data_IF_241824580978
#
_entry.id   IF_241824580978
#
_cell.length_a   1.000
_cell.length_b   1.000
_cell.length_c   1.000
_cell.angle_alpha   90.00
_cell.angle_beta   90.00
_cell.angle_gamma   90.00
#
_symmetry.space_group_name_H-M   'P 1'
#
loop_
_entity.id
_entity.type
_entity.pdbx_description
1 polymer ?
#
# COMPACT_ATOMS: atom_id res chain seq x y z
N UNK A 1 -6.35 27.32 -3.95
CA UNK A 1 -6.32 25.70 -3.63
C UNK A 1 -7.82 25.44 -2.99
N UNK A 2 -8.52 24.74 -4.34
CA UNK A 2 -9.92 23.76 -4.19
C UNK A 2 -9.39 22.84 -3.00
N UNK A 3 -10.44 23.23 -1.88
CA UNK A 3 -10.46 22.51 -0.88
C UNK A 3 -10.05 21.19 -0.36
N UNK A 4 -9.14 21.23 0.51
CA UNK A 4 -8.88 20.20 1.14
C UNK A 4 -8.96 19.61 2.77
N UNK A 5 -8.20 19.14 3.31
CA UNK A 5 -7.83 19.00 5.12
C UNK A 5 -7.60 20.04 5.74
N UNK A 6 -8.30 21.18 6.65
CA UNK A 6 -7.93 21.99 6.82
C UNK A 6 -8.68 23.16 6.22
N UNK A 7 -9.83 23.18 5.44
CA UNK A 7 -10.99 24.14 5.19
C UNK A 7 -12.66 24.27 6.03
N UNK A 8 -13.08 24.98 5.92
CA UNK A 8 -14.38 25.39 6.81
C UNK A 8 -14.97 24.00 6.46
N UNK A 9 -15.97 23.42 7.72
CA UNK A 9 -16.34 22.34 7.84
C UNK A 9 -17.51 22.49 6.91
N UNK A 10 -18.05 23.00 6.50
CA UNK A 10 -19.30 23.01 5.03
C UNK A 10 -19.11 23.48 4.11
N UNK A 11 -17.59 23.43 3.56
CA UNK A 11 -17.20 24.16 2.26
C UNK A 11 -17.19 21.90 1.72
N UNK A 12 -17.93 22.94 0.54
CA UNK A 12 -18.20 21.42 -0.62
C UNK A 12 -17.48 21.36 -1.30
N UNK A 13 -16.46 22.46 -2.10
CA UNK A 13 -15.75 22.88 -2.72
C UNK A 13 -14.14 21.52 -2.51
N UNK A 14 -14.39 20.28 -2.71
CA UNK A 14 -13.48 19.44 -2.20
C UNK A 14 -14.20 18.27 -2.70
N UNK A 15 -12.67 17.09 -2.94
CA UNK A 15 -12.89 16.26 -3.68
C UNK A 15 -13.99 15.20 -3.75
N UNK A 16 -14.42 14.80 -2.43
CA UNK A 16 -15.05 13.88 -1.75
C UNK A 16 -16.48 14.39 -2.51
N UNK A 17 -16.61 15.81 -2.12
CA UNK A 17 -17.89 16.41 -2.47
C UNK A 17 -18.35 16.09 -3.83
N UNK A 18 -17.31 16.65 -4.82
CA UNK A 18 -17.17 16.74 -6.41
C UNK A 18 -17.61 15.80 -6.81
N UNK A 19 -16.66 14.40 -6.75
CA UNK A 19 -17.17 13.10 -7.21
C UNK A 19 -17.83 12.30 -6.67
N UNK A 20 -18.49 12.77 -5.69
CA UNK A 20 -19.54 11.78 -5.41
C UNK A 20 -21.22 12.76 -5.84
N UNK A 21 -20.92 13.80 -6.20
CA UNK A 21 -21.86 14.38 -7.21
C UNK A 21 -21.75 14.13 -8.47
N UNK A 22 -20.57 14.08 -9.07
CA UNK A 22 -20.77 13.62 -10.33
C UNK A 22 -20.78 12.13 -10.83
N UNK A 23 -20.39 11.03 -9.72
CA UNK A 23 -20.54 9.70 -9.98
C UNK A 23 -20.38 9.08 -8.36
N UNK A 24 -22.18 9.29 -7.65
CA UNK A 24 -22.35 8.36 -6.54
C UNK A 24 -21.74 6.93 -6.46
N UNK A 25 -21.84 6.01 -7.10
CA UNK A 25 -20.97 4.75 -7.59
C UNK A 25 -19.42 4.67 -7.46
N UNK A 26 -18.81 5.96 -7.68
CA UNK A 26 -17.36 6.01 -7.54
C UNK A 26 -16.85 6.34 -5.91
N UNK A 27 -16.05 4.94 -6.07
CA UNK A 27 -15.02 4.73 -4.52
C UNK A 27 -13.95 5.44 -4.57
N UNK A 28 -13.96 6.45 -3.35
CA UNK A 28 -13.00 7.16 -3.43
C UNK A 28 -11.97 7.00 -2.15
N UNK A 29 -10.49 6.12 -2.76
CA UNK A 29 -10.13 5.88 -1.92
C UNK A 29 -8.39 6.78 -1.70
N UNK A 30 -7.83 7.05 -0.47
CA UNK A 30 -6.86 7.46 -0.11
C UNK A 30 -5.74 7.16 -0.87
N UNK A 31 -4.79 8.16 -1.82
CA UNK A 31 -3.93 7.37 -2.59
C UNK A 31 -2.74 7.08 -2.01
N UNK A 32 -1.81 6.11 -2.44
CA UNK A 32 -0.94 5.21 -2.30
C UNK A 32 0.44 6.36 -1.01
N UNK A 33 0.56 5.86 0.19
CA UNK A 33 2.21 6.02 0.92
C UNK A 33 2.85 5.03 0.89
N UNK A 34 3.93 5.82 -0.26
CA UNK A 34 4.61 4.91 -0.44
C UNK A 34 6.00 4.23 0.54
N UNK A 35 5.92 3.47 1.58
CA UNK A 35 7.37 3.13 2.32
C UNK A 35 8.34 3.54 2.38
N UNK A 36 9.19 3.73 3.59
CA UNK A 36 11.04 4.17 3.80
C UNK A 36 11.11 5.57 2.82
N UNK A 37 10.13 6.48 2.90
CA UNK A 37 10.35 7.72 1.78
C UNK A 37 10.86 8.55 3.23
N UNK A 38 11.91 9.08 3.55
CA UNK A 38 12.48 9.66 4.45
C UNK A 38 12.71 11.37 3.96
N UNK A 39 12.21 12.22 2.79
CA UNK A 39 12.52 13.14 2.53
C UNK A 39 11.31 13.97 3.19
N UNK A 40 10.89 15.29 3.20
CA UNK A 40 10.88 16.35 3.91
C UNK A 40 9.58 16.25 4.23
N UNK A 41 8.42 15.62 3.90
CA UNK A 41 7.18 15.29 4.20
C UNK A 41 6.96 13.92 5.19
N UNK A 42 7.98 14.40 6.58
CA UNK A 42 7.19 13.66 8.02
C UNK A 42 5.75 14.43 7.90
N UNK A 43 5.25 13.63 8.62
CA UNK A 43 3.81 14.15 9.34
C UNK A 43 3.94 15.00 10.87
N UNK A 44 3.13 16.03 10.62
CA UNK A 44 3.57 16.67 11.97
C UNK A 44 3.01 15.76 13.09
N UNK A 45 2.58 14.69 12.95
CA UNK A 45 1.73 14.02 14.42
C UNK A 45 2.47 12.43 14.33
N UNK A 46 3.55 12.31 15.36
CA UNK A 46 3.75 11.22 15.97
C UNK A 46 3.43 10.18 16.04
N UNK A 47 3.43 8.56 14.89
CA UNK A 47 3.04 7.56 15.23
C UNK A 47 4.06 6.69 16.17
N UNK A 48 3.69 5.60 16.93
CA UNK A 48 4.05 5.02 17.70
C UNK A 48 5.03 4.70 17.65
N UNK A 49 5.47 3.83 16.38
CA UNK A 49 7.25 3.66 15.88
C UNK A 49 6.94 4.66 15.17
N UNK A 50 8.48 5.26 15.11
CA UNK A 50 8.60 6.81 14.93
C UNK A 50 9.36 6.34 13.12
N UNK A 51 9.25 6.64 12.61
CA UNK A 51 9.16 6.84 11.08
C UNK A 51 8.56 7.35 10.42
N UNK A 52 9.04 8.54 9.31
CA UNK A 52 8.57 9.36 8.95
C UNK A 52 7.49 8.97 7.83
N UNK A 53 7.47 8.13 7.27
CA UNK A 53 6.75 7.78 6.56
C UNK A 53 4.87 7.00 7.04
N UNK A 54 5.54 6.73 8.57
CA UNK A 54 4.50 6.49 9.38
C UNK A 54 3.46 7.05 10.03
N UNK A 55 4.51 8.49 10.06
CA UNK A 55 3.59 9.87 10.76
C UNK A 55 3.11 10.09 10.25
N UNK A 56 3.63 9.92 8.63
CA UNK A 56 2.87 11.25 7.44
C UNK A 56 1.62 10.18 7.42
N UNK A 57 1.61 8.85 7.35
CA UNK A 57 0.29 8.51 7.05
C UNK A 57 -0.87 8.61 8.61
N UNK A 58 -0.09 8.40 9.32
CA UNK A 58 -1.06 8.93 11.09
C UNK A 58 -1.35 10.08 10.53
N UNK A 59 -0.63 11.12 10.11
CA UNK A 59 -1.30 12.45 10.12
C UNK A 59 -2.12 12.73 9.30
N UNK A 60 -1.96 11.78 8.00
CA UNK A 60 -3.29 11.72 7.08
C UNK A 60 -4.25 11.52 7.37
N UNK A 61 -4.27 9.53 8.31
CA UNK A 61 -5.20 9.00 8.63
C UNK A 61 -6.08 9.49 9.74
N UNK A 62 -5.29 10.83 10.32
CA UNK A 62 -5.78 11.39 12.17
C UNK A 62 -6.87 13.04 11.19
N UNK A 63 -6.09 13.53 10.36
CA UNK A 63 -6.75 14.82 10.04
C UNK A 63 -7.71 14.04 9.20
N UNK A 64 -8.22 13.15 8.45
CA UNK A 64 -9.20 12.23 7.59
C UNK A 64 -10.63 12.32 8.96
N UNK A 65 -9.87 11.62 9.90
CA UNK A 65 -11.39 11.13 10.78
C UNK A 65 -11.35 12.93 11.41
N UNK A 66 -10.69 13.33 11.46
CA UNK A 66 -11.33 14.72 12.64
C UNK A 66 -12.33 15.47 11.17
N UNK A 67 -12.12 15.45 10.08
CA UNK A 67 -12.87 15.82 8.97
C UNK A 67 -14.14 15.01 8.90
N UNK A 68 -14.18 14.03 9.14
CA UNK A 68 -15.11 13.11 8.92
C UNK A 68 -16.14 13.20 9.94
N UNK A 69 -15.44 13.21 11.26
CA UNK A 69 -16.17 13.23 12.63
C UNK A 69 -17.17 14.65 12.77
N UNK A 70 -16.37 16.18 11.68
CA UNK A 70 -16.81 17.40 12.24
C UNK A 70 -17.78 17.76 10.87
N UNK A 71 -17.83 16.79 9.75
CA UNK A 71 -18.69 17.12 8.94
C UNK A 71 -19.39 16.52 9.41
N UNK A 72 -19.71 14.85 9.74
CA UNK A 72 -20.94 14.38 10.23
C UNK A 72 -21.81 15.10 11.41
N UNK A 73 -20.95 15.64 12.39
CA UNK A 73 -21.74 16.52 13.18
C UNK A 73 -22.50 17.97 12.74
N UNK A 74 -22.19 18.37 11.61
CA UNK A 74 -22.87 19.28 10.83
C UNK A 74 -23.55 18.59 10.28
N UNK A 75 -24.13 17.39 10.06
CA UNK A 75 -24.98 16.89 9.65
C UNK A 75 -24.98 16.44 7.65
N UNK A 76 -23.72 16.35 7.24
CA UNK A 76 -22.76 16.29 6.05
C UNK A 76 -22.47 14.78 6.13
N UNK A 77 -23.79 14.35 5.23
CA UNK A 77 -23.19 12.63 5.58
C UNK A 77 -21.72 12.66 4.44
N UNK A 78 -21.36 11.20 4.10
CA UNK A 78 -19.99 10.89 3.14
C UNK A 78 -18.57 11.51 3.19
N UNK A 79 -18.32 11.55 4.26
CA UNK A 79 -17.79 12.60 4.37
C UNK A 79 -16.02 12.17 4.70
N UNK A 80 -16.41 10.07 4.90
CA UNK A 80 -15.17 9.78 5.27
C UNK A 80 -14.90 9.13 4.08
N UNK A 81 -13.49 8.61 3.12
CA UNK A 81 -12.87 7.86 2.03
C UNK A 81 -13.83 6.77 2.35
N UNK A 82 -13.99 5.47 1.14
CA UNK A 82 -14.38 4.58 1.09
C UNK A 82 -13.33 3.35 1.42
N UNK A 83 -11.97 3.61 1.33
CA UNK A 83 -10.92 2.93 1.14
C UNK A 83 -9.46 3.66 1.35
N UNK A 84 -8.19 2.76 1.57
CA UNK A 84 -7.09 3.01 1.49
C UNK A 84 -6.10 2.33 0.10
N UNK A 85 -5.22 3.06 -0.82
CA UNK A 85 -4.61 2.40 -1.48
C UNK A 85 -3.43 2.56 -1.11
N UNK A 86 -2.44 1.69 -0.92
CA UNK A 86 -1.41 1.41 -0.17
C UNK A 86 -0.38 0.83 -0.90
N UNK A 87 1.24 0.80 -1.03
CA UNK A 87 2.41 -0.01 -1.62
C UNK A 87 2.85 -0.87 -0.70
N UNK A 88 3.18 -1.76 -0.95
CA UNK A 88 3.64 -3.18 0.07
C UNK A 88 4.75 -3.50 -1.09
N UNK A 89 5.92 -3.16 -0.95
CA UNK A 89 6.69 -3.62 -1.53
C UNK A 89 7.54 -4.46 -0.81
N UNK A 90 8.22 -6.03 -1.37
CA UNK A 90 8.74 -6.94 -0.35
C UNK A 90 10.63 -6.67 -0.72
N UNK A 91 10.85 -7.24 0.52
CA UNK A 91 12.62 -7.19 0.28
C UNK A 91 13.26 -8.40 0.98
N UNK A 92 13.35 -9.42 -0.16
CA UNK A 92 13.78 -10.51 0.29
C UNK A 92 14.94 -10.60 0.25
N UNK A 93 15.99 -9.99 -0.10
CA UNK A 93 17.79 -9.73 -0.21
C UNK A 93 18.10 -9.05 1.13
N UNK A 94 17.22 -8.60 2.06
CA UNK A 94 17.60 -7.84 3.24
C UNK A 94 18.24 -8.98 3.84
N UNK A 95 19.29 -8.13 4.27
CA UNK A 95 19.91 -9.05 5.50
C UNK A 95 19.38 -9.48 6.67
N UNK A 96 18.11 -9.10 7.02
CA UNK A 96 17.45 -9.24 8.09
C UNK A 96 16.63 -10.86 8.14
N UNK A 97 16.75 -11.26 6.74
CA UNK A 97 16.07 -12.64 6.16
C UNK A 97 17.15 -13.92 6.97
N UNK A 98 18.14 -13.54 7.47
CA UNK A 98 18.88 -14.23 8.68
C UNK A 98 18.94 -15.58 8.47
N UNK A 99 19.53 -15.62 6.74
CA UNK A 99 19.45 -17.42 6.31
C UNK A 99 17.97 -17.88 6.25
N UNK A 100 16.76 -17.45 6.06
CA UNK A 100 15.66 -17.48 5.88
C UNK A 100 15.83 -17.97 3.87
N UNK A 101 14.62 -18.78 3.37
CA UNK A 101 14.56 -18.40 2.37
C UNK A 101 14.10 -17.17 1.51
N UNK A 102 14.35 -16.42 0.69
CA UNK A 102 14.34 -15.15 0.22
C UNK A 102 12.59 -15.10 -0.26
N UNK A 103 12.12 -15.98 -0.75
CA UNK A 103 10.67 -16.40 -1.18
C UNK A 103 9.69 -15.96 0.46
N UNK A 104 10.71 -16.38 1.06
CA UNK A 104 9.59 -16.33 2.51
C UNK A 104 9.42 -14.94 3.17
N UNK A 105 10.06 -13.96 2.55
CA UNK A 105 10.03 -12.29 2.95
C UNK A 105 8.69 -12.19 3.00
N UNK A 106 7.45 -12.14 2.02
CA UNK A 106 5.85 -12.21 2.58
C UNK A 106 5.37 -12.80 4.08
N UNK A 107 6.07 -13.72 4.69
CA UNK A 107 5.43 -14.49 6.09
C UNK A 107 6.87 -13.44 7.28
N UNK A 108 7.90 -12.82 6.55
CA UNK A 108 8.49 -12.60 7.37
C UNK A 108 8.33 -11.36 8.47
N UNK A 109 8.66 -11.08 9.73
CA UNK A 109 8.63 -9.81 10.08
C UNK A 109 10.20 -9.01 9.84
N UNK A 110 10.39 -7.92 9.04
CA UNK A 110 12.00 -7.40 8.72
C UNK A 110 11.67 -6.29 9.75
N UNK A 111 11.87 -6.22 10.77
CA UNK A 111 11.83 -5.10 11.31
C UNK A 111 12.99 -4.20 11.79
N UNK A 112 13.06 -3.11 11.51
CA UNK A 112 14.20 -1.81 11.45
C UNK A 112 13.82 -1.13 13.19
N UNK A 113 15.44 -1.47 13.51
CA UNK A 113 15.97 -1.10 14.74
C UNK A 113 16.11 0.61 14.87
N UNK A 114 16.46 0.85 13.39
CA UNK A 114 16.68 2.56 12.82
C UNK A 114 15.69 3.55 12.91
N UNK A 115 14.38 2.45 12.75
CA UNK A 115 12.84 2.92 12.43
C UNK A 115 12.10 2.55 13.71
N UNK A 116 12.77 2.11 14.91
CA UNK A 116 12.28 2.54 15.99
C UNK A 116 10.99 0.76 16.11
N UNK A 117 11.37 0.07 15.09
CA UNK A 117 10.18 -1.18 15.37
C UNK A 117 9.16 -0.91 13.60
N UNK A 118 9.82 -0.17 12.97
CA UNK A 118 8.85 -0.31 11.28
C UNK A 118 9.35 -1.47 10.62
N UNK A 119 8.58 -1.94 9.63
CA UNK A 119 8.22 -2.95 8.45
C UNK A 119 9.04 -2.42 7.80
N UNK A 120 10.29 -3.25 7.22
CA UNK A 120 10.87 -3.33 5.99
C UNK A 120 10.65 -4.61 5.04
N UNK A 121 9.81 -4.45 4.64
CA UNK A 121 9.55 -5.34 3.55
C UNK A 121 7.75 -5.36 3.46
N UNK A 122 7.38 -6.09 2.68
CA UNK A 122 5.95 -6.69 2.34
C UNK A 122 4.81 -6.37 3.59
N UNK A 123 5.43 -6.69 4.49
CA UNK A 123 4.40 -6.72 5.90
C UNK A 123 4.57 -5.22 6.54
N UNK A 124 4.73 -3.78 5.48
CA UNK A 124 4.59 -2.81 5.61
C UNK A 124 3.28 -2.48 5.69
N UNK A 125 2.79 -3.38 4.87
CA UNK A 125 0.94 -3.27 4.92
C UNK A 125 0.71 -3.25 6.74
N UNK A 126 0.84 -3.80 7.55
CA UNK A 126 0.49 -4.30 8.91
C UNK A 126 0.77 -2.81 9.45
N UNK A 127 1.86 -1.98 9.37
CA UNK A 127 1.76 -0.90 10.07
C UNK A 127 0.70 0.55 9.36
N UNK A 128 0.64 -0.22 8.01
CA UNK A 128 -0.76 1.02 7.50
C UNK A 128 -1.75 0.40 8.56
N UNK A 129 -2.32 -0.56 8.25
CA UNK A 129 -3.15 -1.18 8.72
C UNK A 129 -3.35 -1.19 10.27
N UNK A 130 -2.37 -0.76 11.10
CA UNK A 130 -2.09 -0.53 12.47
C UNK A 130 -2.90 0.76 12.63
N UNK A 131 -2.28 1.79 11.65
CA UNK A 131 -2.70 3.17 11.55
C UNK A 131 -4.23 3.68 11.46
N UNK A 132 -4.43 2.88 10.27
CA UNK A 132 -6.11 2.94 9.79
C UNK A 132 -6.44 2.66 10.50
N UNK A 133 -6.61 1.62 11.63
CA UNK A 133 -7.45 0.94 12.51
C UNK A 133 -7.71 1.52 13.89
N UNK A 134 -6.66 2.46 13.66
CA UNK A 134 -6.61 3.57 15.13
C UNK A 134 -7.81 4.64 14.82
N UNK A 135 -8.10 4.58 14.41
CA UNK A 135 -9.16 5.72 13.97
C UNK A 135 -11.14 5.52 14.15
N UNK A 136 -11.52 6.04 14.45
CA UNK A 136 -12.86 5.79 14.89
C UNK A 136 -13.61 5.41 13.38
N UNK A 137 -13.33 6.52 12.29
CA UNK A 137 -14.24 6.41 10.97
C UNK A 137 -13.41 5.81 9.86
N UNK A 138 -12.12 5.45 10.05
CA UNK A 138 -11.29 4.78 9.28
C UNK A 138 -11.05 3.26 9.60
N UNK A 139 -11.60 2.75 10.83
CA UNK A 139 -11.22 1.33 11.28
C UNK A 139 -12.20 0.67 10.79
N UNK A 140 -11.13 -0.37 9.91
CA UNK A 140 -12.21 -1.95 9.42
C UNK A 140 -12.41 -1.03 7.86
N UNK A 141 -12.02 -0.06 7.02
CA UNK A 141 -12.24 0.38 5.78
C UNK A 141 -11.30 -0.56 5.02
N UNK A 142 -11.60 -0.95 3.55
CA UNK A 142 -11.11 -1.46 3.10
C UNK A 142 -9.49 -1.49 2.15
N UNK A 143 -8.46 -2.13 2.40
CA UNK A 143 -7.04 -1.75 1.88
C UNK A 143 -6.90 -2.76 0.60
N UNK A 144 -6.20 -1.87 -0.35
CA UNK A 144 -5.99 -2.38 -1.93
C UNK A 144 -4.49 -2.10 -1.95
N UNK A 145 -3.52 -2.88 -1.80
CA UNK A 145 -2.37 -2.98 -2.36
C UNK A 145 -2.04 -2.71 -3.48
N UNK A 146 -1.88 -1.98 -4.20
CA UNK A 146 -1.56 -1.78 -5.97
C UNK A 146 -0.10 -1.62 -6.44
N UNK A 147 0.81 -1.91 -5.48
CA UNK A 147 1.91 -1.88 -5.82
C UNK A 147 2.52 -3.42 -4.60
N UNK A 148 3.30 -4.35 -5.17
CA UNK A 148 3.77 -5.21 -4.58
C UNK A 148 5.21 -5.75 -5.26
N UNK A 149 6.13 -4.58 -5.84
CA UNK A 149 7.09 -5.17 -6.17
C UNK A 149 8.42 -5.66 -5.60
N UNK A 150 8.94 -6.21 -5.85
CA UNK A 150 10.19 -6.14 -4.79
C UNK A 150 11.20 -5.42 -5.02
N UNK A 151 11.52 -4.63 -3.96
CA UNK A 151 13.10 -3.52 -3.66
C UNK A 151 12.82 -3.59 -2.56
N UNK A 152 14.32 -3.37 -1.93
CA UNK A 152 14.59 -2.80 -0.42
C UNK A 152 14.78 -1.29 0.08
N UNK A 153 14.27 -1.10 0.83
CA UNK A 153 15.14 0.61 1.72
C UNK A 153 15.91 0.93 1.12
N UNK A 154 17.10 -0.12 1.51
CA UNK A 154 18.34 -0.09 1.49
C UNK A 154 18.98 -0.03 0.17
N UNK A 155 18.26 -0.84 -1.17
CA UNK A 155 19.13 -1.10 -2.11
C UNK A 155 18.19 -0.52 -3.30
N UNK A 156 19.38 -0.47 -3.90
CA UNK A 156 19.37 0.04 -5.36
C UNK A 156 18.31 -1.17 -6.72
N UNK A 157 18.76 -2.34 -6.21
CA UNK A 157 18.24 -3.50 -7.41
C UNK A 157 16.99 -3.20 -7.40
N UNK A 158 16.25 -3.65 -8.54
CA UNK A 158 15.18 -3.10 -8.81
C UNK A 158 14.52 -5.08 -8.54
N UNK A 159 12.93 -5.13 -9.44
CA UNK A 159 12.36 -6.40 -8.98
C UNK A 159 13.27 -7.16 -10.33
N UNK A 160 14.02 -6.99 -11.41
CA UNK A 160 14.79 -7.94 -12.51
C UNK A 160 15.43 -8.70 -11.38
N UNK A 161 16.40 -8.35 -10.47
CA UNK A 161 17.35 -8.46 -9.62
C UNK A 161 16.48 -9.20 -8.50
N UNK A 162 15.84 -8.44 -7.97
CA UNK A 162 15.28 -9.04 -6.72
C UNK A 162 14.08 -9.68 -6.11
N UNK A 163 13.45 -10.92 -7.32
CA UNK A 163 12.16 -11.99 -7.59
C UNK A 163 13.04 -12.82 -7.30
N UNK A 164 12.16 -13.74 -5.73
CA UNK A 164 12.82 -14.94 -6.19
C UNK A 164 11.26 -15.55 -6.19
N UNK A 165 11.56 -16.83 -7.04
CA UNK A 165 10.57 -17.32 -7.67
C UNK A 165 9.68 -18.17 -6.26
N UNK A 166 8.37 -18.38 -6.42
CA UNK A 166 7.83 -18.48 -5.36
C UNK A 166 7.18 -17.40 -4.46
N UNK A 167 7.66 -15.77 -4.23
CA UNK A 167 7.39 -14.76 -3.54
C UNK A 167 6.22 -14.16 -3.79
N UNK A 168 5.42 -14.27 -4.98
CA UNK A 168 4.33 -14.12 -5.10
C UNK A 168 3.00 -14.89 -4.30
N UNK A 169 3.84 -16.21 -4.37
CA UNK A 169 2.56 -17.48 -3.64
C UNK A 169 2.44 -16.84 -2.16
N UNK A 170 3.44 -16.99 -1.65
CA UNK A 170 3.89 -16.40 -0.48
C UNK A 170 3.44 -15.24 -0.02
N UNK A 171 3.20 -13.99 -0.85
CA UNK A 171 2.86 -12.72 -0.65
C UNK A 171 1.14 -12.75 -0.80
N UNK A 172 0.41 -13.93 -1.70
CA UNK A 172 -0.64 -14.08 -1.72
C UNK A 172 -1.32 -14.86 -0.61
N UNK A 173 -0.50 -15.88 -0.48
CA UNK A 173 -0.59 -16.58 1.27
C UNK A 173 -0.70 -15.39 2.30
N UNK A 174 -0.10 -14.76 2.49
CA UNK A 174 -0.16 -14.06 3.58
C UNK A 174 -1.57 -12.40 3.09
N UNK A 175 -1.54 -12.44 2.61
CA UNK A 175 -3.21 -11.30 2.49
C UNK A 175 -4.27 -12.15 2.32
N UNK A 176 -4.27 -13.52 1.56
CA UNK A 176 -5.78 -14.26 2.26
C UNK A 176 -5.87 -14.27 3.50
N UNK A 177 -4.82 -14.13 4.70
CA UNK A 177 -5.05 -14.29 5.93
C UNK A 177 -5.52 -12.89 6.75
N UNK A 178 -5.25 -11.69 5.77
CA UNK A 178 -6.32 -10.06 5.88
C UNK A 178 -7.15 -10.28 5.56
N UNK A 179 -8.16 -10.25 6.09
CA UNK A 179 -9.70 -10.01 5.63
C UNK A 179 -9.90 -8.29 5.58
N UNK A 180 -9.09 -7.61 5.45
CA UNK A 180 -9.35 -5.81 5.44
C UNK A 180 -8.69 -5.79 3.97
N UNK A 181 -7.65 -6.78 3.38
CA UNK A 181 -6.99 -6.18 2.58
C UNK A 181 -7.76 -6.85 1.21
N UNK A 182 -8.08 -6.21 0.28
CA UNK A 182 -8.81 -6.77 -0.56
C UNK A 182 -8.18 -6.48 -2.64
N UNK A 183 -6.85 -6.13 -2.35
CA UNK A 183 -6.27 -6.53 -3.91
C UNK A 183 -5.13 -6.41 -3.60
N UNK A 184 -3.70 -7.26 -4.49
CA UNK A 184 -2.76 -7.55 -4.71
C UNK A 184 -2.48 -7.37 -5.83
N UNK A 185 -1.70 -5.88 -6.56
CA UNK A 185 -1.58 -5.69 -8.00
C UNK A 185 -0.06 -5.68 -7.56
N UNK A 186 -0.09 -5.86 -9.18
CA UNK A 186 1.24 -5.56 -9.93
C UNK A 186 1.75 -4.18 -10.02
N UNK A 187 2.72 -3.02 -9.51
CA UNK A 187 2.66 -1.81 -10.21
C UNK A 187 2.38 -1.11 -11.63
N UNK A 188 3.06 -1.77 -12.53
CA UNK A 188 3.85 -1.28 -14.06
C UNK A 188 3.92 -2.61 -14.57
N UNK A 189 3.52 -3.22 -15.95
CA UNK A 189 3.48 -4.27 -16.26
C UNK A 189 4.51 -3.73 -17.69
N UNK A 190 3.62 -2.76 -18.50
CA UNK A 190 3.92 -2.57 -19.32
C UNK A 190 3.72 -0.71 -19.72
N UNK A 191 4.65 0.08 -20.77
CA UNK A 191 4.81 1.77 -20.66
C UNK A 191 4.44 1.55 -22.47
N UNK A 192 3.96 2.10 -22.87
CA UNK A 192 4.21 2.14 -24.21
C UNK A 192 5.41 3.51 -24.79
N UNK A 193 5.88 4.29 -23.59
CA UNK A 193 6.14 5.59 -24.16
C UNK A 193 7.86 5.55 -23.98
N UNK A 194 8.87 4.39 -23.20
CA UNK A 194 9.79 4.26 -23.27
C UNK A 194 10.06 2.82 -21.98
N UNK A 195 11.50 2.37 -21.71
CA UNK A 195 11.75 1.36 -21.33
C UNK A 195 11.77 1.72 -19.78
N UNK A 196 11.82 2.94 -19.14
CA UNK A 196 11.39 3.37 -17.58
C UNK A 196 11.69 2.28 -16.63
N UNK A 197 10.20 1.33 -17.42
CA UNK A 197 10.06 0.34 -16.16
C UNK A 197 10.16 -0.94 -17.06
N UNK A 198 11.26 -1.35 -17.64
CA UNK A 198 11.30 -2.54 -18.76
C UNK A 198 11.65 -3.47 -17.48
N UNK A 199 12.55 -3.47 -16.66
CA UNK A 199 13.02 -4.05 -15.03
C UNK A 199 11.75 -4.34 -14.11
N UNK A 200 10.66 -3.71 -14.61
CA UNK A 200 9.16 -4.40 -13.72
C UNK A 200 8.16 -4.87 -14.18
N UNK A 201 8.64 -4.96 -16.18
CA UNK A 201 7.87 -6.25 -16.54
C UNK A 201 7.31 -7.52 -16.52
N UNK A 202 6.09 -7.86 -16.34
CA UNK A 202 6.03 -9.31 -16.82
C UNK A 202 5.47 -9.66 -17.93
N UNK A 203 5.29 -8.81 -19.01
CA UNK A 203 5.22 -9.20 -20.19
C UNK A 203 5.88 -9.10 -21.02
N UNK A 204 7.01 -8.74 -20.39
CA UNK A 204 8.26 -8.50 -21.51
C UNK A 204 9.22 -8.26 -20.31
N UNK A 205 9.70 -9.57 -20.00
CA UNK A 205 10.51 -9.91 -18.79
C UNK A 205 11.91 -10.27 -19.04
N UNK A 206 12.83 -9.39 -18.36
CA UNK A 206 13.83 -9.55 -18.00
C UNK A 206 14.69 -10.12 -16.37
N UNK A 207 15.14 -10.84 -17.00
CA UNK A 207 16.46 -11.50 -14.99
C UNK A 207 15.12 -12.25 -14.51
N UNK A 208 14.77 -12.10 -13.18
CA UNK A 208 14.60 -12.86 -12.74
C UNK A 208 12.42 -12.67 -12.87
N UNK A 209 12.38 -11.36 -13.54
CA UNK A 209 11.03 -11.02 -13.76
C UNK A 209 10.59 -12.68 -14.66
N UNK A 210 11.12 -13.00 -15.26
CA UNK A 210 10.40 -14.26 -16.11
C UNK A 210 9.97 -15.47 -15.38
N UNK A 211 10.55 -15.81 -14.19
CA UNK A 211 9.84 -16.18 -12.69
C UNK A 211 8.63 -15.76 -12.54
N UNK A 212 8.46 -14.61 -12.18
CA UNK A 212 7.61 -14.08 -11.43
C UNK A 212 6.25 -13.78 -12.40
N UNK A 213 6.58 -13.76 -13.63
CA UNK A 213 5.54 -13.75 -14.46
C UNK A 213 4.96 -14.78 -14.57
N UNK A 214 5.41 -15.76 -15.01
CA UNK A 214 5.23 -17.61 -15.26
C UNK A 214 4.38 -17.93 -13.22
N UNK A 215 4.64 -17.31 -12.44
CA UNK A 215 3.83 -17.45 -11.31
C UNK A 215 2.74 -16.74 -11.21
N UNK A 216 2.98 -15.90 -11.55
CA UNK A 216 1.53 -14.47 -11.85
C UNK A 216 0.89 -15.18 -12.75
N UNK A 217 0.97 -15.67 -13.58
CA UNK A 217 0.10 -16.47 -14.68
C UNK A 217 -0.51 -17.51 -13.98
N UNK A 218 0.29 -18.28 -13.30
CA UNK A 218 -0.16 -19.84 -12.63
C UNK A 218 -1.29 -19.18 -11.41
N UNK A 219 -1.08 -18.41 -10.19
CA UNK A 219 -2.36 -17.93 -9.39
C UNK A 219 -2.82 -17.43 -10.36
N UNK A 220 -3.20 -16.71 -11.33
CA UNK A 220 -4.42 -16.06 -12.43
C UNK A 220 -5.41 -17.34 -12.99
N UNK A 221 -4.54 -18.66 -12.77
CA UNK A 221 -5.02 -19.77 -13.57
C UNK A 221 -5.79 -20.45 -12.39
N UNK A 222 -5.33 -20.35 -11.22
CA UNK A 222 -5.73 -20.83 -9.78
C UNK A 222 -7.22 -20.53 -9.56
N UNK A 223 -7.09 -19.10 -9.29
CA UNK A 223 -8.14 -18.20 -8.94
C UNK A 223 -9.72 -18.95 -10.09
N UNK A 224 -9.31 -18.87 -11.02
CA UNK A 224 -10.55 -19.68 -11.87
C UNK A 224 -10.73 -21.15 -11.62
N UNK A 225 -9.97 -21.62 -11.19
CA UNK A 225 -10.46 -23.02 -10.82
C UNK A 225 -10.87 -22.98 -9.54
N UNK A 226 -11.26 -22.43 -8.86
CA UNK A 226 -11.60 -22.29 -7.26
C UNK A 226 -13.17 -21.32 -7.94
N UNK A 227 -12.92 -20.44 -8.60
CA UNK A 227 -14.12 -19.39 -8.84
C UNK A 227 -15.46 -20.10 -9.79
N UNK A 228 -15.25 -21.34 -10.24
CA UNK A 228 -15.99 -22.60 -10.62
C UNK A 228 -16.71 -23.39 -9.80
#
# INVERSE_FOLDING_TARGET
MPGGIGTAVTDQNNVLAIVRAENPGARMLVGAVQPWVVDEVAGVRPYTTDAPWLNYMHTLVTLLDETAQARAAAGIPLAAPDGFAIDAPGNPESAKMDGQPPAQEPQTDLISATWHGAQLGFRVYRDWLGIINNTATTHGLPVYIIASNTYGADSTALPAQTYPEGWLAQALAEINQQPQVHSLCWFVDYFSYGDQWAEFSLTAPVGQMAAAAAEFDTLLQLEKEIGD
#
